data_IF_236895623068
#
_entry.id   IF_236895623068
#
_cell.length_a   1.000
_cell.length_b   1.000
_cell.length_c   1.000
_cell.angle_alpha   90.00
_cell.angle_beta   90.00
_cell.angle_gamma   90.00
#
_symmetry.space_group_name_H-M   'P 1'
#
loop_
_entity.id
_entity.type
_entity.pdbx_description
1 polymer ?
#
# COMPACT_ATOMS: atom_id res chain seq x y z
N UNK A 1 -2.35 8.42 17.66
CA UNK A 1 -3.12 9.26 16.54
C UNK A 1 -4.02 8.35 15.34
N UNK A 2 -5.47 8.66 15.29
CA UNK A 2 -6.27 7.55 14.45
C UNK A 2 -5.66 7.85 12.95
N UNK A 3 -5.54 6.29 12.77
CA UNK A 3 -5.51 6.15 11.66
C UNK A 3 -5.68 7.60 10.00
N UNK A 4 -7.38 7.96 10.49
CA UNK A 4 -7.63 8.74 9.26
C UNK A 4 -7.02 10.17 9.11
N UNK A 5 -6.54 10.58 10.52
CA UNK A 5 -5.99 11.59 10.63
C UNK A 5 -4.24 11.78 10.31
N UNK A 6 -3.70 10.39 10.15
CA UNK A 6 -3.01 10.09 9.62
C UNK A 6 -2.38 9.98 8.30
N UNK A 7 -3.77 9.45 7.58
CA UNK A 7 -4.10 9.51 6.21
C UNK A 7 -3.89 10.80 5.69
N UNK A 8 -5.36 11.79 6.04
CA UNK A 8 -5.25 13.32 5.97
C UNK A 8 -4.10 14.18 5.69
N UNK A 9 -2.59 13.70 6.71
CA UNK A 9 -1.71 14.81 7.08
C UNK A 9 -0.88 14.47 5.89
N UNK A 10 -0.47 12.52 5.58
CA UNK A 10 0.11 12.11 4.09
C UNK A 10 -0.43 12.91 2.88
N UNK A 11 -1.70 12.54 2.85
CA UNK A 11 -2.23 13.37 1.75
C UNK A 11 -1.83 14.93 1.77
N UNK A 12 -2.20 15.63 2.77
CA UNK A 12 -2.02 17.57 2.75
C UNK A 12 -0.33 17.88 2.32
N UNK A 13 0.63 16.73 2.60
CA UNK A 13 2.02 16.49 2.77
C UNK A 13 2.42 16.41 1.16
N UNK A 14 1.53 15.75 0.42
CA UNK A 14 2.10 15.24 -0.90
C UNK A 14 0.68 15.85 -1.94
N UNK A 15 0.13 16.97 -1.60
CA UNK A 15 -0.94 17.87 -2.09
C UNK A 15 -1.38 16.79 -3.19
N UNK A 16 -2.22 15.25 -2.28
CA UNK A 16 -2.60 14.30 -3.13
C UNK A 16 -4.27 14.87 -2.04
N UNK A 17 -5.46 14.17 -3.35
CA UNK A 17 -6.78 14.48 -2.34
C UNK A 17 -6.77 13.41 -1.83
N UNK A 18 -7.71 13.39 -1.16
CA UNK A 18 -7.99 12.14 0.30
C UNK A 18 -8.91 11.51 0.11
N UNK A 19 -8.28 9.98 -1.00
CA UNK A 19 -9.44 9.22 -1.37
C UNK A 19 -9.19 7.75 -1.12
N UNK A 20 -9.88 7.85 0.53
CA UNK A 20 -9.49 6.02 1.20
C UNK A 20 -10.17 4.94 0.61
N UNK A 21 -9.64 4.05 1.18
CA UNK A 21 -10.34 2.84 1.10
C UNK A 21 -11.10 2.29 2.67
N UNK A 22 -11.84 1.65 2.32
CA UNK A 22 -12.48 0.80 3.61
C UNK A 22 -11.88 -0.26 4.00
N UNK A 23 -12.52 -0.54 4.58
CA UNK A 23 -12.43 -2.18 5.22
C UNK A 23 -12.16 -3.66 4.10
N UNK A 24 -13.54 -3.29 3.70
CA UNK A 24 -13.75 -4.53 2.83
C UNK A 24 -13.34 -3.71 1.26
N UNK A 25 -12.60 -2.79 0.70
CA UNK A 25 -12.20 -2.91 -0.62
C UNK A 25 -10.94 -3.81 -0.49
N UNK A 26 -10.73 -3.82 -1.93
CA UNK A 26 -10.01 -5.04 -2.50
C UNK A 26 -8.48 -3.97 -2.56
N UNK A 27 -7.31 -4.99 -2.75
CA UNK A 27 -6.17 -4.58 -3.32
C UNK A 27 -5.54 -5.25 -3.47
N UNK A 28 -4.74 -5.44 -4.73
CA UNK A 28 -3.33 -6.42 -5.11
C UNK A 28 -2.21 -6.58 -4.48
N UNK A 29 -1.68 -7.71 -3.21
CA UNK A 29 -0.74 -7.50 -2.55
C UNK A 29 -0.14 -9.13 -3.14
N UNK A 30 1.17 -9.06 -3.40
CA UNK A 30 2.08 -10.00 -3.15
C UNK A 30 2.30 -10.85 -2.24
N UNK A 31 1.38 -11.46 -1.45
CA UNK A 31 1.44 -12.11 -0.26
C UNK A 31 2.95 -12.86 0.04
N UNK A 32 3.47 -13.68 -1.09
CA UNK A 32 5.07 -14.13 -0.92
C UNK A 32 6.21 -13.49 -1.29
N UNK A 33 5.62 -12.01 -0.70
CA UNK A 33 6.70 -10.96 -0.81
C UNK A 33 7.05 -10.45 0.37
N UNK A 34 6.12 -11.34 1.36
CA UNK A 34 5.95 -10.30 2.83
C UNK A 34 6.88 -10.69 3.38
N UNK A 35 7.50 -9.94 4.28
CA UNK A 35 8.59 -9.78 5.42
C UNK A 35 9.94 -9.18 3.69
N UNK A 36 9.60 -9.13 3.21
CA UNK A 36 11.55 -8.96 2.12
C UNK A 36 11.06 -7.46 2.12
N UNK A 37 12.08 -6.29 1.85
CA UNK A 37 12.42 -4.98 1.63
C UNK A 37 13.06 -4.07 0.42
N UNK A 38 12.63 -2.75 0.22
CA UNK A 38 11.42 -2.22 0.55
C UNK A 38 9.81 -2.81 0.12
N UNK A 39 9.02 -1.75 0.80
CA UNK A 39 7.37 -2.32 0.61
C UNK A 39 7.11 -1.07 -0.86
N UNK A 40 6.63 -2.15 -1.63
CA UNK A 40 6.06 -0.96 -3.03
C UNK A 40 4.61 -1.24 -2.98
N UNK A 41 4.63 -0.27 -3.52
CA UNK A 41 2.77 0.55 -3.38
C UNK A 41 2.62 1.15 -4.36
N UNK A 42 2.04 0.97 -5.44
CA UNK A 42 1.17 2.04 -6.92
C UNK A 42 0.11 1.99 -6.96
N UNK A 43 -0.72 2.90 -7.14
CA UNK A 43 -1.92 3.51 -6.92
C UNK A 43 -1.99 3.52 -8.60
N UNK A 44 -2.90 3.05 -9.20
CA UNK A 44 -3.43 2.72 -10.73
C UNK A 44 -4.92 3.32 -11.08
N UNK A 45 -4.97 4.25 -11.77
CA UNK A 45 -6.64 4.03 -12.49
C UNK A 45 -6.58 2.63 -13.41
N UNK A 46 -8.20 2.28 -12.49
CA UNK A 46 -8.27 0.89 -13.07
C UNK A 46 -9.02 1.00 -14.58
N UNK A 47 -8.59 0.25 -15.11
CA UNK A 47 -8.88 -0.12 -16.88
C UNK A 47 -10.24 -0.27 -16.59
N UNK A 48 -10.68 -1.56 -15.54
CA UNK A 48 -12.67 -2.05 -15.93
C UNK A 48 -13.10 -2.01 -14.74
N UNK A 49 -14.24 -2.88 -14.93
CA UNK A 49 -15.11 -2.99 -13.38
C UNK A 49 -14.19 -3.27 -12.18
N UNK A 50 -13.44 -3.72 -12.31
CA UNK A 50 -12.20 -3.96 -11.51
C UNK A 50 -11.92 -3.27 -10.59
N UNK A 51 -12.40 -2.77 -9.13
CA UNK A 51 -12.57 -1.67 -8.17
C UNK A 51 -10.78 -1.80 -7.73
N UNK A 52 -9.68 -2.96 -7.74
CA UNK A 52 -8.51 -2.64 -7.47
C UNK A 52 -7.39 -1.58 -7.75
N UNK A 53 -7.46 -0.50 -7.64
CA UNK A 53 -6.53 0.71 -7.58
C UNK A 53 -5.27 0.28 -6.82
N UNK A 54 -4.80 -0.32 -5.77
CA UNK A 54 -3.48 -0.60 -5.38
C UNK A 54 -3.13 -2.01 -5.46
N UNK A 55 -1.49 -1.70 -5.98
CA UNK A 55 -0.70 -2.87 -6.21
C UNK A 55 0.58 -2.50 -4.94
N UNK A 56 0.90 -3.90 -4.48
CA UNK A 56 1.66 -3.45 -3.00
C UNK A 56 2.48 -5.24 -3.16
N UNK A 57 3.67 -4.52 -3.34
CA UNK A 57 4.77 -5.70 -3.26
C UNK A 57 5.73 -5.67 -2.34
N UNK A 58 6.49 -6.52 -1.93
CA UNK A 58 7.73 -5.91 -1.15
C UNK A 58 9.05 -7.07 -1.88
N UNK A 59 10.40 -5.85 -1.64
CA UNK A 59 11.24 -6.41 -2.64
C UNK A 59 11.29 -6.79 -3.98
N UNK A 60 11.45 -7.82 -4.68
CA UNK A 60 11.80 -8.00 -6.16
C UNK A 60 10.34 -7.97 -6.69
N UNK A 61 10.17 -7.15 -7.52
CA UNK A 61 8.88 -7.45 -8.45
C UNK A 61 9.20 -8.75 -9.53
N UNK A 62 7.95 -9.43 -9.44
CA UNK A 62 8.18 -10.29 -10.59
C UNK A 62 6.81 -10.23 -11.79
N UNK A 63 7.03 -10.61 -12.87
CA UNK A 63 5.67 -10.55 -13.79
C UNK A 63 4.96 -11.59 -13.90
N UNK A 64 5.32 -12.58 -13.26
CA UNK A 64 4.79 -13.92 -13.06
C UNK A 64 2.99 -13.46 -12.98
N UNK A 65 2.25 -14.57 -13.63
CA UNK A 65 0.41 -14.23 -13.85
C UNK A 65 0.11 -14.14 -12.50
N UNK A 66 0.53 -14.89 -10.88
CA UNK A 66 -0.34 -15.46 -9.98
C UNK A 66 0.68 -14.45 -9.01
N UNK A 67 1.07 -13.75 -9.37
CA UNK A 67 1.97 -12.69 -8.17
C UNK A 67 1.31 -11.76 -6.90
N UNK A 68 0.24 -11.10 -7.90
CA UNK A 68 -0.74 -10.65 -7.44
C UNK A 68 -1.68 -11.12 -7.03
N UNK A 69 -2.44 -11.05 -5.48
CA UNK A 69 -3.82 -11.14 -4.94
C UNK A 69 -4.52 -10.48 -4.53
N UNK A 70 -5.60 -10.40 -4.91
CA UNK A 70 -6.94 -9.78 -4.53
C UNK A 70 -6.84 -10.17 -2.88
N UNK A 71 -6.67 -8.97 -1.78
CA UNK A 71 -7.34 -9.02 0.00
C UNK A 71 -7.90 -8.19 -0.43
N UNK A 72 -8.83 -8.10 0.76
CA UNK A 72 -9.38 -7.20 1.70
C UNK A 72 -8.26 -6.25 1.92
N UNK A 73 -8.88 -5.15 2.48
CA UNK A 73 -8.42 -3.86 3.49
C UNK A 73 -7.86 -4.38 4.96
N UNK A 74 -8.87 -5.35 5.95
CA UNK A 74 -8.91 -5.68 6.71
C UNK A 74 -7.69 -6.59 6.60
N UNK A 75 -7.46 -7.74 5.71
CA UNK A 75 -6.38 -8.62 5.92
C UNK A 75 -5.50 -7.79 5.46
N UNK A 76 -5.26 -6.75 4.80
CA UNK A 76 -3.78 -5.92 4.27
C UNK A 76 -2.91 -5.69 5.90
N UNK A 77 -4.41 -4.97 7.04
CA UNK A 77 -3.83 -4.50 8.22
C UNK A 77 -3.29 -5.61 8.86
N UNK A 78 -3.34 -6.44 8.86
CA UNK A 78 -2.84 -7.78 9.83
C UNK A 78 -1.28 -8.09 9.31
N UNK A 79 -1.63 -7.68 8.07
CA UNK A 79 0.27 -8.51 7.60
C UNK A 79 1.27 -7.19 7.23
N UNK A 80 0.31 -6.10 6.79
CA UNK A 80 1.28 -4.89 6.66
C UNK A 80 0.64 -3.71 6.46
N UNK A 81 0.27 -3.23 8.50
CA UNK A 81 -0.18 -2.08 8.84
C UNK A 81 0.70 -0.65 8.43
N UNK A 82 1.84 -0.96 8.13
CA UNK A 82 2.97 0.32 8.21
C UNK A 82 2.35 0.90 6.26
N UNK A 83 1.97 0.25 5.64
CA UNK A 83 1.32 0.69 4.38
C UNK A 83 -0.04 1.84 4.73
N UNK A 84 -1.16 1.08 5.13
CA UNK A 84 -2.42 2.07 5.39
C UNK A 84 -2.24 3.46 5.30
N UNK A 85 -1.49 3.98 6.08
CA UNK A 85 -1.29 5.57 6.20
C UNK A 85 -1.39 6.44 4.90
N UNK A 86 -0.75 5.68 3.48
CA UNK A 86 -0.33 5.62 2.63
C UNK A 86 -1.86 5.67 1.59
N UNK A 87 -2.54 4.15 1.55
CA UNK A 87 -3.38 3.96 0.87
C UNK A 87 -4.81 4.97 0.42
N UNK A 88 -4.92 6.38 1.42
CA UNK A 88 -5.76 7.39 1.03
C UNK A 88 -5.43 8.35 -0.23
N UNK A 89 -3.52 8.22 -0.66
CA UNK A 89 -3.00 8.79 -1.87
C UNK A 89 -4.11 8.59 -3.05
N UNK A 90 -4.33 9.86 -3.79
CA UNK A 90 -5.29 9.64 -5.21
C UNK A 90 -4.55 8.96 -6.29
N UNK A 91 -4.66 8.41 -7.13
CA UNK A 91 -4.55 7.40 -8.27
C UNK A 91 -3.04 8.36 -9.16
N UNK A 92 -1.78 7.66 -9.62
CA UNK A 92 -0.62 7.93 -9.85
C UNK A 92 0.33 8.36 -9.30
N UNK A 93 0.14 8.09 -7.46
CA UNK A 93 1.13 8.02 -6.59
C UNK A 93 1.86 6.26 -6.53
N UNK A 94 3.08 6.39 -6.92
CA UNK A 94 3.76 5.61 -6.35
C UNK A 94 4.55 5.40 -4.94
N UNK A 95 4.45 4.72 -4.20
CA UNK A 95 4.91 4.78 -2.31
C UNK A 95 5.82 3.55 -2.45
N UNK A 96 7.40 4.33 -1.71
CA UNK A 96 8.46 3.08 -1.50
C UNK A 96 8.60 3.78 -0.13
N UNK A 97 8.56 2.59 0.77
CA UNK A 97 8.74 2.55 2.32
C UNK A 97 10.16 1.34 2.60
N UNK A 98 10.67 2.19 3.40
CA UNK A 98 12.28 1.00 3.41
C UNK A 98 12.08 1.15 5.01
N UNK A 99 12.17 0.42 5.37
CA UNK A 99 12.28 0.21 7.19
C UNK A 99 13.67 -0.22 7.45
N UNK A 100 14.06 1.09 8.12
CA UNK A 100 15.38 1.18 8.89
C UNK A 100 15.27 0.77 9.96
N UNK A 101 15.91 -0.50 9.88
CA UNK A 101 16.40 -1.23 11.32
C UNK A 101 17.18 0.12 12.24
N UNK A 102 16.54 0.46 13.05
CA UNK A 102 17.24 0.82 13.64
C UNK A 102 18.24 0.06 14.89
N UNK A 103 19.55 -0.10 13.99
CA UNK A 103 20.57 -1.31 14.39
C UNK A 103 21.89 -0.83 14.06
N UNK A 104 21.55 0.79 14.40
CA UNK A 104 23.08 1.52 14.54
C UNK A 104 23.15 2.36 15.30
N UNK A 105 22.43 1.99 16.55
CA UNK A 105 23.05 3.07 17.70
C UNK A 105 24.03 2.71 18.45
N UNK A 106 25.25 2.93 18.42
CA UNK A 106 26.33 2.75 19.28
C UNK A 106 26.46 1.65 20.66
#
# INVERSE_FOLDING_TARGET
MNLENLQKQICEKYASKYIPLNEMDMVAFAMQSLGQQPIYAVRIVPEKKDHISWFIHCGEYSSAPDFYQAIHVSHLQEYLPKILPYLALEQGFQVIICISSDLIRH
#
